data_IF_209321394703
#
_entry.id   IF_209321394703
#
_cell.length_a   1.000
_cell.length_b   1.000
_cell.length_c   1.000
_cell.angle_alpha   90.00
_cell.angle_beta   90.00
_cell.angle_gamma   90.00
#
_symmetry.space_group_name_H-M   'P 1'
#
loop_
_entity.id
_entity.type
_entity.pdbx_description
1 polymer ?
#
# COMPACT_ATOMS: atom_id res chain seq x y z
N UNK A 1 -13.31 31.34 -4.94
CA UNK A 1 -13.07 32.40 -5.48
C UNK A 1 -12.01 33.06 -5.12
N UNK A 2 -11.63 33.83 -4.12
CA UNK A 2 -10.58 34.02 -3.57
C UNK A 2 -8.78 33.77 -4.29
N UNK A 3 -9.19 32.45 -4.08
CA UNK A 3 -7.96 31.85 -5.05
C UNK A 3 -7.42 32.32 -6.39
N UNK A 4 -8.63 32.59 -7.00
CA UNK A 4 -8.31 32.80 -8.09
C UNK A 4 -8.70 34.39 -8.77
N UNK A 5 -8.84 35.04 -7.90
CA UNK A 5 -8.94 36.15 -7.54
C UNK A 5 -7.04 36.78 -7.19
N UNK A 6 -6.95 35.96 -6.33
CA UNK A 6 -5.24 36.10 -5.78
C UNK A 6 -4.21 35.51 -6.84
N UNK A 7 -4.08 34.61 -8.04
CA UNK A 7 -3.28 34.27 -9.18
C UNK A 7 -3.92 34.27 -10.50
N UNK A 8 -4.71 35.43 -10.57
CA UNK A 8 -4.97 36.62 -12.04
C UNK A 8 -3.67 37.23 -12.05
N UNK A 9 -2.55 37.16 -11.80
CA UNK A 9 -1.25 37.89 -12.10
C UNK A 9 -1.02 38.71 -13.48
N UNK A 10 -1.59 37.26 -14.31
CA UNK A 10 -1.22 37.52 -15.62
C UNK A 10 -2.49 37.09 -16.55
N UNK A 11 -3.12 38.72 -16.88
CA UNK A 11 -4.76 38.34 -17.42
C UNK A 11 -4.55 37.83 -19.03
N UNK A 12 -4.58 36.54 -18.80
CA UNK A 12 -4.88 35.73 -20.16
C UNK A 12 -6.13 35.43 -19.56
N UNK A 13 -7.08 35.30 -21.33
CA UNK A 13 -8.64 34.66 -21.29
C UNK A 13 -8.51 34.18 -21.34
N UNK A 14 -9.44 32.56 -20.22
CA UNK A 14 -9.71 31.37 -20.38
C UNK A 14 -8.14 30.54 -20.16
N UNK A 15 -6.56 31.05 -19.75
CA UNK A 15 -6.10 30.27 -18.52
C UNK A 15 -6.23 29.89 -17.21
N UNK A 16 -6.79 28.86 -17.12
CA UNK A 16 -7.04 28.26 -15.69
C UNK A 16 -5.57 28.21 -15.03
N UNK A 17 -5.47 29.34 -13.95
CA UNK A 17 -4.71 29.08 -13.24
C UNK A 17 -3.79 28.38 -12.87
N UNK A 18 -2.79 27.40 -13.13
CA UNK A 18 -2.47 26.10 -12.47
C UNK A 18 -1.90 26.22 -11.15
N UNK A 19 -1.81 27.03 -10.98
CA UNK A 19 -1.59 27.51 -9.02
C UNK A 19 -2.71 27.33 -8.15
N UNK A 20 -3.89 27.93 -9.05
CA UNK A 20 -4.91 27.73 -8.02
C UNK A 20 -5.58 26.36 -7.73
N UNK A 21 -5.33 25.98 -9.26
CA UNK A 21 -5.79 24.12 -9.06
C UNK A 21 -4.83 23.34 -7.93
N UNK A 22 -3.67 23.48 -8.35
CA UNK A 22 -2.43 22.97 -7.14
C UNK A 22 -2.72 23.21 -5.70
N UNK A 23 -3.09 24.22 -5.59
CA UNK A 23 -3.32 24.81 -3.98
C UNK A 23 -4.68 24.22 -3.43
N UNK A 24 -5.50 24.15 -4.48
CA UNK A 24 -6.85 23.62 -3.88
C UNK A 24 -6.04 22.11 -4.34
N UNK A 25 -5.67 21.20 -5.19
CA UNK A 25 -5.49 19.84 -4.55
C UNK A 25 -4.40 19.44 -2.87
N UNK A 26 -4.14 20.32 -2.65
CA UNK A 26 -2.87 20.10 -1.86
C UNK A 26 -3.56 20.25 -0.51
N UNK A 27 -4.99 21.41 -0.67
CA UNK A 27 -5.61 21.84 0.54
C UNK A 27 -6.54 20.35 0.80
N UNK A 28 -7.02 20.00 0.02
CA UNK A 28 -8.03 18.73 -0.29
C UNK A 28 -7.10 17.32 -0.06
N UNK A 29 -6.04 17.00 -0.03
CA UNK A 29 -4.75 16.10 -0.09
C UNK A 29 -4.55 16.11 1.57
N UNK A 30 -4.29 17.09 2.07
CA UNK A 30 -4.10 17.82 3.35
C UNK A 30 -5.24 17.46 4.56
N UNK A 31 -6.49 17.39 4.00
CA UNK A 31 -7.87 17.33 4.75
C UNK A 31 -8.01 16.16 4.63
N UNK A 32 -7.23 14.91 3.90
CA UNK A 32 -7.77 13.72 3.84
C UNK A 32 -6.18 12.99 4.28
N UNK A 33 -5.23 13.16 5.03
CA UNK A 33 -4.03 13.53 4.63
C UNK A 33 -3.95 12.27 5.86
N UNK A 34 -4.45 12.60 7.09
CA UNK A 34 -4.73 11.40 8.48
C UNK A 34 -5.02 10.33 7.93
N UNK A 35 -6.27 9.67 7.46
CA UNK A 35 -6.87 8.86 7.23
C UNK A 35 -6.15 7.08 6.71
N UNK A 36 -4.96 7.87 5.38
CA UNK A 36 -3.74 6.57 5.24
C UNK A 36 -2.77 6.16 6.37
N UNK A 37 -2.56 6.88 7.49
CA UNK A 37 -2.32 6.91 8.85
C UNK A 37 -2.80 5.89 9.77
N UNK A 38 -4.13 6.39 9.89
CA UNK A 38 -4.84 5.85 10.74
C UNK A 38 -4.92 3.72 9.95
N UNK A 39 -4.75 4.08 8.63
CA UNK A 39 -5.66 2.69 8.32
C UNK A 39 -4.27 2.08 8.49
N UNK A 40 -2.48 2.40 8.20
CA UNK A 40 -1.54 1.79 8.23
C UNK A 40 -1.38 1.66 10.22
N UNK A 41 -1.70 2.30 10.99
CA UNK A 41 -1.59 1.80 12.43
C UNK A 41 -2.58 0.51 12.67
N UNK A 42 -3.68 0.97 12.54
CA UNK A 42 -4.65 -0.46 12.41
C UNK A 42 -4.10 -1.52 11.59
N UNK A 43 -3.88 -1.58 11.09
CA UNK A 43 -3.61 -2.68 10.19
C UNK A 43 -2.20 -3.53 10.96
N UNK A 44 -1.02 -2.24 11.08
CA UNK A 44 0.21 -2.98 11.87
C UNK A 44 -0.23 -3.83 13.42
N UNK A 45 -1.13 -2.66 14.03
CA UNK A 45 -1.47 -2.90 15.24
C UNK A 45 -2.38 -4.71 15.41
N UNK A 46 -3.39 -4.86 14.40
CA UNK A 46 -3.48 -6.04 14.30
C UNK A 46 -2.79 -7.23 13.87
N UNK A 47 -1.97 -7.08 12.90
CA UNK A 47 -0.85 -8.01 12.96
C UNK A 47 -0.05 -8.04 14.10
N UNK A 48 0.83 -7.16 15.02
CA UNK A 48 0.88 -7.72 16.30
C UNK A 48 0.18 -8.32 16.90
N UNK A 49 -0.90 -8.13 17.11
CA UNK A 49 -2.38 -9.08 17.85
C UNK A 49 -1.98 -10.51 17.36
N UNK A 50 -2.18 -11.18 16.16
CA UNK A 50 -2.29 -11.97 15.26
C UNK A 50 -1.24 -12.99 15.67
N UNK A 51 0.31 -11.83 15.39
CA UNK A 51 1.29 -12.78 15.50
C UNK A 51 2.04 -13.01 16.94
N UNK A 52 1.48 -12.12 17.68
CA UNK A 52 1.60 -12.83 19.36
C UNK A 52 0.45 -13.39 19.32
N UNK A 53 -0.78 -13.65 19.38
CA UNK A 53 -1.04 -14.98 19.77
C UNK A 53 -0.70 -16.47 19.28
N UNK A 54 -0.51 -16.24 17.63
CA UNK A 54 -0.07 -17.40 16.90
C UNK A 54 0.93 -17.58 17.86
N UNK A 55 2.15 -16.99 17.95
CA UNK A 55 3.44 -17.14 18.49
C UNK A 55 3.55 -18.08 19.91
N UNK A 56 1.97 -17.26 20.68
CA UNK A 56 2.07 -18.18 22.34
C UNK A 56 1.53 -19.74 21.71
N UNK A 57 0.30 -19.47 21.01
CA UNK A 57 -0.03 -20.84 20.67
C UNK A 57 0.55 -21.95 20.19
N UNK A 58 1.85 -21.15 19.47
CA UNK A 58 2.63 -22.33 19.04
C UNK A 58 4.00 -22.58 19.39
N UNK A 59 4.47 -22.15 19.96
CA UNK A 59 5.90 -22.11 21.02
C UNK A 59 6.15 -21.99 22.17
N UNK A 60 4.97 -21.69 23.06
CA UNK A 60 4.99 -22.56 24.45
C UNK A 60 5.38 -23.40 24.63
N UNK A 61 5.52 -24.35 23.77
CA UNK A 61 6.71 -25.46 24.70
C UNK A 61 8.25 -25.57 24.48
N UNK A 62 8.38 -24.41 23.12
CA UNK A 62 9.67 -24.18 22.77
C UNK A 62 10.83 -23.07 23.47
N UNK A 63 10.50 -23.20 25.08
CA UNK A 63 11.91 -22.17 25.52
C UNK A 63 12.92 -21.81 24.62
N UNK A 64 13.48 -21.81 23.42
CA UNK A 64 14.47 -21.57 22.15
C UNK A 64 14.01 -20.75 21.60
N UNK A 65 12.75 -20.90 21.42
CA UNK A 65 12.53 -19.93 20.30
C UNK A 65 11.72 -18.32 20.90
N UNK A 66 11.91 -17.95 22.07
CA UNK A 66 12.51 -16.69 22.30
C UNK A 66 12.94 -15.97 21.80
N UNK A 67 14.07 -16.55 21.79
CA UNK A 67 14.83 -15.20 21.12
C UNK A 67 14.23 -14.47 19.53
N UNK A 68 13.74 -15.98 19.13
CA UNK A 68 13.26 -15.14 17.69
C UNK A 68 11.46 -14.37 18.12
N UNK A 69 11.10 -14.30 19.12
CA UNK A 69 10.10 -13.85 19.60
C UNK A 69 10.78 -12.30 19.80
N UNK A 70 11.43 -12.43 20.16
CA UNK A 70 11.74 -11.20 20.29
C UNK A 70 12.66 -10.48 19.13
N UNK A 71 13.05 -11.21 18.25
CA UNK A 71 13.37 -10.80 16.88
C UNK A 71 11.92 -10.15 16.07
N UNK A 72 10.84 -11.50 15.44
CA UNK A 72 9.80 -10.78 14.92
C UNK A 72 9.25 -9.64 15.61
N UNK A 73 8.96 -9.84 16.93
CA UNK A 73 8.46 -8.23 17.27
C UNK A 73 9.29 -7.26 17.06
N UNK A 74 10.63 -7.11 17.14
CA UNK A 74 11.63 -6.17 16.19
C UNK A 74 11.25 -5.82 14.80
N UNK A 75 11.20 -7.30 14.39
CA UNK A 75 11.02 -6.86 12.50
C UNK A 75 9.82 -6.20 12.43
N UNK A 76 8.76 -6.57 12.93
CA UNK A 76 7.43 -5.91 13.10
C UNK A 76 7.37 -4.39 13.50
N UNK A 77 7.71 -3.99 14.15
CA UNK A 77 8.06 -2.51 14.84
C UNK A 77 8.56 -1.71 13.37
N UNK A 78 9.90 -2.26 13.24
CA UNK A 78 10.57 -1.77 12.09
C UNK A 78 10.04 -1.61 10.96
N UNK A 79 8.54 -2.58 10.49
CA UNK A 79 8.36 -2.69 9.00
C UNK A 79 6.92 -1.68 9.13
N UNK A 80 6.63 -1.31 10.51
CA UNK A 80 5.80 -0.02 10.90
C UNK A 80 5.65 0.72 10.70
N UNK A 81 7.10 1.21 11.37
CA UNK A 81 7.43 2.58 11.13
C UNK A 81 8.22 2.45 9.41
N UNK A 82 8.76 1.82 8.93
CA UNK A 82 9.26 1.95 7.75
C UNK A 82 7.65 2.23 6.63
N UNK A 83 6.59 2.02 7.09
CA UNK A 83 5.37 1.91 6.49
C UNK A 83 4.78 3.09 6.68
N UNK A 84 5.25 3.66 7.77
CA UNK A 84 4.41 5.04 8.06
C UNK A 84 5.67 6.20 7.28
N UNK A 85 6.67 6.31 6.88
CA UNK A 85 7.37 6.28 5.94
C UNK A 85 7.02 6.56 5.04
N UNK A 86 6.58 5.56 4.40
CA UNK A 86 6.34 5.26 3.39
C UNK A 86 4.79 6.01 2.84
N UNK A 87 3.74 5.98 3.46
CA UNK A 87 2.81 6.71 3.76
C UNK A 87 2.69 8.20 3.13
N UNK A 88 3.78 8.80 4.32
CA UNK A 88 4.59 10.33 4.04
C UNK A 88 4.71 10.61 2.93
N UNK A 89 5.60 9.61 2.55
CA UNK A 89 5.92 10.03 0.73
C UNK A 89 5.30 10.14 0.12
N UNK A 90 4.30 9.18 0.07
CA UNK A 90 2.97 8.75 -0.77
C UNK A 90 2.23 9.66 -0.75
N UNK A 91 1.87 10.40 0.31
CA UNK A 91 0.96 12.18 0.48
C UNK A 91 1.37 13.30 -0.14
N UNK A 92 2.93 13.21 0.21
CA UNK A 92 3.50 14.12 -0.02
C UNK A 92 3.86 13.91 -1.69
N UNK A 93 3.35 13.43 -2.28
CA UNK A 93 3.83 12.99 -3.68
C UNK A 93 2.66 13.65 -4.48
N UNK A 94 1.40 13.13 -3.94
CA UNK A 94 0.22 13.65 -4.16
C UNK A 94 0.00 15.14 -4.35
N UNK A 95 0.63 15.82 -3.39
CA UNK A 95 0.66 17.41 -3.20
C UNK A 95 1.64 18.05 -4.24
N UNK A 96 2.22 17.28 -4.62
CA UNK A 96 3.85 17.89 -5.33
C UNK A 96 2.88 18.16 -6.69
N UNK A 97 2.17 17.42 -7.55
CA UNK A 97 1.94 17.28 -9.23
C UNK A 97 0.26 16.93 -9.53
N UNK A 98 0.03 17.84 -10.54
CA UNK A 98 -1.56 17.23 -10.71
C UNK A 98 -1.25 16.70 -12.42
N UNK A 99 0.05 15.93 -12.12
CA UNK A 99 0.32 14.60 -13.40
C UNK A 99 -0.60 13.52 -13.29
N UNK A 100 -1.07 13.39 -14.20
CA UNK A 100 -1.49 12.06 -14.73
C UNK A 100 -1.93 11.46 -16.74
N UNK A 101 -1.14 9.83 -16.35
CA UNK A 101 -1.35 9.09 -17.28
C UNK A 101 -2.59 8.67 -17.94
N UNK A 102 -3.66 9.10 -16.75
CA UNK A 102 -4.47 8.06 -16.77
C UNK A 102 -5.80 8.61 -18.42
N UNK A 103 -6.23 7.88 -19.31
CA UNK A 103 -6.62 8.43 -20.37
C UNK A 103 -7.97 8.35 -19.62
N UNK A 104 -8.87 8.12 -18.93
CA UNK A 104 -10.01 8.01 -18.25
C UNK A 104 -10.21 9.61 -17.66
N UNK A 105 -8.89 10.31 -17.58
CA UNK A 105 -8.95 11.63 -17.16
C UNK A 105 -10.04 12.53 -18.07
N UNK A 106 -9.21 12.28 -19.08
CA UNK A 106 -9.75 13.18 -20.49
C UNK A 106 -11.21 13.11 -20.73
N UNK A 107 -11.64 11.84 -20.35
CA UNK A 107 -13.18 11.72 -20.62
C UNK A 107 -13.77 12.00 -19.82
N UNK A 108 -13.77 12.04 -18.41
CA UNK A 108 -14.14 12.60 -17.23
C UNK A 108 -14.27 14.05 -17.15
N UNK A 109 -12.95 14.44 -17.74
CA UNK A 109 -13.30 16.19 -17.82
C UNK A 109 -14.47 16.75 -18.95
N UNK A 110 -14.12 16.19 -20.12
CA UNK A 110 -14.81 16.26 -21.04
C UNK A 110 -16.38 16.24 -20.56
N UNK A 111 -16.38 14.98 -20.59
CA UNK A 111 -18.08 14.92 -19.76
C UNK A 111 -18.28 15.94 -18.22
N UNK A 112 -17.81 16.03 -17.60
CA UNK A 112 -18.34 17.58 -16.65
C UNK A 112 -18.42 18.34 -17.26
N UNK A 113 -17.10 18.55 -18.43
CA UNK A 113 -17.14 20.47 -18.79
C UNK A 113 -17.98 19.87 -20.10
N UNK A 114 -19.39 19.34 -20.93
CA UNK A 114 -19.95 19.04 -21.47
C UNK A 114 -21.05 20.58 -21.55
N UNK A 115 -21.52 20.73 -20.29
CA UNK A 115 -22.47 21.96 -20.06
C UNK A 115 -22.46 23.26 -19.59
N UNK A 116 -20.55 24.00 -20.33
CA UNK A 116 -20.30 24.89 -19.64
C UNK A 116 -20.95 25.84 -20.59
N UNK A 117 -21.08 25.53 -21.86
CA UNK A 117 -21.82 26.91 -22.27
C UNK A 117 -23.58 26.83 -22.22
N UNK A 118 -24.03 26.22 -21.45
CA UNK A 118 -25.55 26.66 -20.99
C UNK A 118 -24.87 27.24 -19.44
N UNK A 119 -24.05 26.49 -18.52
CA UNK A 119 -23.83 27.47 -18.04
C UNK A 119 -23.18 28.87 -17.78
N UNK A 120 -22.46 29.00 -18.96
CA UNK A 120 -22.15 30.72 -19.41
C UNK A 120 -23.18 31.11 -19.79
N UNK A 121 -24.68 30.33 -20.12
CA UNK A 121 -25.72 31.82 -21.18
C UNK A 121 -26.76 31.87 -19.17
N UNK A 122 -26.64 30.88 -18.06
CA UNK A 122 -27.32 31.32 -16.93
C UNK A 122 -26.05 32.41 -16.62
N UNK A 123 -25.13 32.31 -16.23
CA UNK A 123 -24.20 33.41 -15.76
C UNK A 123 -24.21 35.18 -16.32
N UNK A 124 -24.31 34.65 -17.45
CA UNK A 124 -24.73 35.97 -18.62
C UNK A 124 -26.01 36.25 -18.18
N UNK A 125 -27.09 35.61 -17.24
CA UNK A 125 -28.56 36.37 -17.67
C UNK A 125 -29.54 36.10 -18.88
N UNK A 126 -28.60 35.33 -19.70
CA UNK A 126 -29.25 34.67 -20.90
C UNK A 126 -30.25 33.89 -21.49
N UNK A 127 -30.66 33.33 -20.13
CA UNK A 127 -31.04 31.93 -19.84
C UNK A 127 -32.28 32.20 -19.13
N UNK A 128 -33.67 31.58 -19.17
CA UNK A 128 -34.87 31.84 -18.53
C UNK A 128 -34.56 31.16 -17.19
N UNK A 129 -34.45 30.02 -17.43
CA UNK A 129 -34.21 29.33 -16.37
C UNK A 129 -32.76 29.42 -15.73
N UNK A 130 -32.88 29.50 -14.32
CA UNK A 130 -31.57 29.60 -13.66
C UNK A 130 -30.82 28.02 -13.19
N UNK A 131 -31.70 27.31 -13.31
CA UNK A 131 -31.16 25.73 -12.62
C UNK A 131 -30.21 25.00 -13.83
N UNK A 132 -29.36 24.47 -13.41
CA UNK A 132 -28.74 23.39 -14.56
C UNK A 132 -28.20 22.31 -13.98
N UNK A 133 -28.81 21.13 -14.25
CA UNK A 133 -28.51 19.56 -14.42
C UNK A 133 -26.81 19.51 -14.58
N UNK A 134 -25.85 19.10 -13.42
CA UNK A 134 -24.93 18.78 -13.75
C UNK A 134 -24.40 17.05 -13.08
N UNK A 135 -24.37 16.30 -14.37
CA UNK A 135 -24.00 14.93 -13.65
C UNK A 135 -23.04 15.22 -12.56
N UNK A 136 -23.44 14.18 -11.37
CA UNK A 136 -22.38 13.88 -10.07
C UNK A 136 -22.74 15.20 -9.31
N UNK A 137 -23.30 16.35 -9.59
CA UNK A 137 -23.56 17.39 -8.52
C UNK A 137 -25.41 17.69 -8.62
N UNK A 138 -25.64 17.04 -9.19
CA UNK A 138 -27.78 17.30 -9.70
C UNK A 138 -27.85 19.17 -10.05
N UNK A 139 -29.08 19.54 -9.34
CA UNK A 139 -29.83 20.55 -10.12
C UNK A 139 -28.96 21.82 -9.06
N UNK A 140 -28.31 22.54 -9.81
CA UNK A 140 -27.44 23.81 -9.13
C UNK A 140 -28.17 24.94 -9.53
N UNK A 141 -28.29 25.86 -9.03
CA UNK A 141 -29.21 27.30 -8.78
C UNK A 141 -28.36 28.39 -9.30
N UNK A 142 -27.85 29.13 -10.57
CA UNK A 142 -26.80 29.70 -10.88
C UNK A 142 -27.31 30.53 -10.41
N UNK A 143 -29.14 31.65 -9.92
CA UNK A 143 -29.30 32.78 -10.07
C UNK A 143 -28.14 34.07 -9.23
N UNK A 144 -27.44 33.28 -8.12
CA UNK A 144 -26.53 33.95 -7.12
C UNK A 144 -24.90 33.95 -8.02
N UNK A 145 -24.80 33.75 -9.19
CA UNK A 145 -24.03 33.54 -9.65
C UNK A 145 -23.80 34.49 -10.89
N UNK A 146 -24.39 35.39 -11.43
CA UNK A 146 -24.94 36.41 -12.21
C UNK A 146 -23.76 37.39 -12.08
N UNK A 147 -23.14 37.85 -12.87
CA UNK A 147 -22.17 38.95 -12.99
C UNK A 147 -20.64 39.11 -12.44
N UNK A 148 -20.84 37.91 -11.73
CA UNK A 148 -19.39 37.43 -11.33
C UNK A 148 -18.67 36.65 -12.09
N UNK A 149 -17.02 37.56 -12.34
CA UNK A 149 -16.43 37.73 -13.84
C UNK A 149 -15.33 36.15 -13.45
N UNK A 150 -15.06 35.56 -12.21
CA UNK A 150 -14.45 34.46 -11.85
C UNK A 150 -15.18 32.94 -12.00
N UNK A 151 -16.90 33.30 -12.18
CA UNK A 151 -17.40 32.10 -12.26
C UNK A 151 -17.21 30.97 -13.47
N UNK A 152 -16.90 31.82 -14.41
CA UNK A 152 -17.08 30.58 -15.42
C UNK A 152 -15.34 29.38 -14.98
N UNK A 153 -14.05 30.51 -14.77
CA UNK A 153 -12.92 29.97 -14.24
C UNK A 153 -12.94 29.37 -12.70
N UNK A 154 -13.61 29.05 -12.13
CA UNK A 154 -14.00 28.39 -10.95
C UNK A 154 -14.35 27.10 -11.37
N UNK A 155 -15.47 26.96 -12.58
CA UNK A 155 -16.67 26.25 -12.73
C UNK A 155 -15.43 24.87 -13.60
N UNK A 156 -14.62 25.86 -14.32
CA UNK A 156 -13.40 24.79 -14.92
C UNK A 156 -12.73 23.90 -14.46
N UNK A 157 -12.35 24.62 -13.20
CA UNK A 157 -11.33 24.23 -11.92
C UNK A 157 -11.73 23.28 -11.09
N UNK A 158 -13.21 23.38 -11.07
CA UNK A 158 -14.35 22.57 -9.89
C UNK A 158 -14.21 21.21 -10.84
N UNK A 159 -15.11 21.47 -12.07
CA UNK A 159 -14.87 20.15 -12.87
C UNK A 159 -13.80 18.67 -13.04
N UNK A 160 -12.35 19.75 -13.52
CA UNK A 160 -11.09 19.49 -13.90
C UNK A 160 -10.69 18.13 -12.40
N UNK A 161 -10.56 19.48 -10.92
CA UNK A 161 -10.61 19.07 -9.86
C UNK A 161 -11.27 17.92 -9.37
N UNK A 162 -12.35 17.76 -9.96
CA UNK A 162 -13.63 16.53 -9.38
C UNK A 162 -12.75 15.46 -10.59
N UNK A 163 -12.67 15.32 -11.43
CA UNK A 163 -12.30 14.21 -12.09
C UNK A 163 -10.64 13.80 -12.16
N UNK A 164 -10.00 14.39 -11.13
CA UNK A 164 -8.48 14.14 -11.02
C UNK A 164 -8.22 13.76 -9.72
N UNK A 165 -9.80 14.25 -8.70
CA UNK A 165 -9.82 14.01 -7.14
C UNK A 165 -10.10 11.88 -7.52
N UNK A 166 -10.75 11.87 -8.35
CA UNK A 166 -11.26 10.27 -8.46
C UNK A 166 -9.74 9.57 -8.61
N UNK A 167 -8.95 10.01 -9.65
CA UNK A 167 -7.83 9.52 -9.79
C UNK A 167 -6.79 9.08 -8.01
N UNK A 168 -6.84 10.35 -7.93
CA UNK A 168 -6.17 10.70 -6.59
C UNK A 168 -6.68 9.97 -5.65
N UNK A 169 -8.09 9.32 -5.19
CA UNK A 169 -8.51 8.80 -4.23
C UNK A 169 -7.81 7.44 -4.63
N UNK A 170 -8.12 6.72 -5.50
CA UNK A 170 -7.78 5.05 -6.54
C UNK A 170 -6.10 4.56 -6.06
N UNK A 171 -5.30 6.20 -6.61
CA UNK A 171 -3.84 5.89 -6.64
C UNK A 171 -2.99 5.72 -4.51
N UNK A 172 -3.69 6.25 -3.83
CA UNK A 172 -4.05 6.22 -2.58
C UNK A 172 -4.27 4.86 -2.35
N UNK A 173 -5.47 4.29 -2.86
CA UNK A 173 -6.24 2.80 -1.90
C UNK A 173 -4.80 2.07 -2.57
N UNK A 174 -4.95 2.06 -3.87
CA UNK A 174 -3.95 0.65 -4.45
C UNK A 174 -2.56 0.77 -3.75
N UNK A 175 -2.17 2.18 -4.18
CA UNK A 175 -0.68 1.79 -3.32
C UNK A 175 -0.82 1.58 -1.80
N UNK A 176 -1.49 1.90 -1.34
CA UNK A 176 -1.73 1.54 0.30
C UNK A 176 -2.06 -0.03 0.88
N UNK A 177 -2.78 -0.65 -0.63
CA UNK A 177 -3.03 -2.11 -0.57
C UNK A 177 -1.79 -2.99 -1.22
N UNK A 178 -0.80 -2.41 -1.95
CA UNK A 178 -0.22 -3.22 -2.43
C UNK A 178 1.56 -3.08 -1.81
N UNK A 179 1.36 -1.60 -0.81
CA UNK A 179 3.01 -1.87 0.06
C UNK A 179 2.29 -2.89 1.41
N UNK A 180 0.97 -2.81 1.80
CA UNK A 180 0.92 -3.48 3.05
C UNK A 180 0.67 -5.02 2.88
N UNK A 181 0.53 -5.60 1.63
CA UNK A 181 0.45 -6.69 1.08
C UNK A 181 2.05 -7.17 0.94
N UNK A 182 2.88 -6.02 0.38
CA UNK A 182 4.11 -6.94 0.52
C UNK A 182 5.07 -6.94 1.64
N UNK A 183 4.56 -5.70 2.13
CA UNK A 183 5.72 -5.67 3.45
C UNK A 183 5.25 -6.82 4.86
N UNK A 184 3.78 -7.41 5.00
CA UNK A 184 3.45 -8.38 5.34
C UNK A 184 4.18 -9.68 4.67
N UNK A 185 4.12 -9.85 3.81
CA UNK A 185 4.48 -10.93 2.87
C UNK A 185 5.81 -11.36 3.45
N UNK A 186 7.03 -9.58 3.26
CA UNK A 186 8.45 -9.90 3.62
C UNK A 186 8.39 -9.93 5.04
N UNK A 187 7.64 -9.49 5.79
CA UNK A 187 7.62 -10.04 7.21
C UNK A 187 7.25 -11.13 7.68
N UNK A 188 6.77 -11.82 7.33
CA UNK A 188 6.28 -13.55 7.63
C UNK A 188 7.11 -14.26 6.86
N UNK A 189 7.25 -14.06 5.88
CA UNK A 189 7.92 -14.57 4.83
C UNK A 189 9.73 -15.00 4.72
N UNK A 190 10.37 -13.38 4.85
CA UNK A 190 11.62 -13.52 4.73
C UNK A 190 12.16 -13.16 6.31
N UNK A 191 12.07 -12.56 7.34
CA UNK A 191 12.31 -11.76 8.49
C UNK A 191 11.97 -13.23 9.14
N UNK A 192 10.51 -13.67 9.30
CA UNK A 192 10.02 -14.83 10.78
C UNK A 192 10.67 -15.68 10.41
N UNK A 193 10.01 -16.11 9.30
CA UNK A 193 10.62 -17.52 9.07
C UNK A 193 12.12 -18.39 9.15
N UNK A 194 13.07 -17.01 8.63
CA UNK A 194 14.64 -17.20 8.31
C UNK A 194 15.04 -16.94 10.15
N UNK A 195 14.75 -15.90 10.74
CA UNK A 195 14.56 -15.95 12.57
C UNK A 195 14.51 -17.52 12.93
N UNK A 196 13.34 -18.19 12.94
CA UNK A 196 12.72 -19.15 13.49
C UNK A 196 13.69 -20.72 12.26
N UNK A 197 14.28 -20.29 11.26
CA UNK A 197 15.40 -21.20 11.08
C UNK A 197 16.40 -21.02 11.75
N UNK A 198 16.99 -20.08 11.23
CA UNK A 198 18.49 -19.51 12.12
C UNK A 198 18.42 -20.08 13.33
N UNK A 199 17.50 -19.76 14.15
CA UNK A 199 17.20 -20.44 15.72
C UNK A 199 17.40 -21.93 16.12
N UNK A 200 16.26 -22.70 15.15
CA UNK A 200 16.20 -23.73 15.33
C UNK A 200 17.43 -24.76 14.67
N UNK A 201 18.31 -24.34 13.98
CA UNK A 201 19.15 -25.02 12.96
C UNK A 201 20.75 -24.43 13.39
N UNK A 202 20.79 -23.17 14.49
CA UNK A 202 21.97 -22.93 15.13
C UNK A 202 23.37 -22.18 14.63
N UNK A 203 24.05 -22.19 14.82
CA UNK A 203 25.40 -21.37 14.28
C UNK A 203 26.38 -22.67 13.52
N UNK A 204 26.48 -23.98 14.15
CA UNK A 204 26.21 -24.96 13.37
C UNK A 204 26.25 -25.06 12.04
N UNK A 205 24.90 -24.57 11.54
CA UNK A 205 24.54 -24.46 10.13
C UNK A 205 25.24 -24.21 9.31
N UNK A 206 25.99 -22.94 9.65
CA UNK A 206 26.87 -22.79 8.40
C UNK A 206 27.58 -23.65 7.73
N UNK A 207 28.01 -25.02 8.14
CA UNK A 207 28.47 -25.86 7.85
C UNK A 207 27.43 -26.67 6.68
N UNK A 208 26.48 -26.76 7.27
CA UNK A 208 25.36 -27.95 7.08
C UNK A 208 24.39 -26.90 5.59
N UNK A 209 24.59 -25.67 5.58
CA UNK A 209 23.76 -24.87 4.53
C UNK A 209 24.22 -25.42 3.05
N UNK A 210 24.96 -25.81 2.83
CA UNK A 210 25.76 -26.41 1.48
C UNK A 210 25.33 -27.99 1.02
N UNK A 211 25.20 -28.54 3.16
CA UNK A 211 24.73 -30.21 2.50
C UNK A 211 22.90 -30.04 2.10
N UNK A 212 22.31 -28.96 2.78
CA UNK A 212 21.15 -28.90 2.85
C UNK A 212 20.73 -28.45 1.69
N UNK A 213 21.07 -27.03 0.71
CA UNK A 213 21.09 -26.89 -0.56
C UNK A 213 21.37 -27.74 -1.96
N UNK A 214 21.92 -28.89 -1.39
CA UNK A 214 22.28 -29.70 -2.24
C UNK A 214 21.36 -31.04 -1.91
N UNK A 215 20.63 -30.79 -0.86
CA UNK A 215 19.52 -32.30 -0.11
C UNK A 215 17.96 -31.43 -1.00
N UNK A 216 17.67 -30.40 -0.77
CA UNK A 216 16.75 -29.52 -1.03
C UNK A 216 15.85 -30.08 -2.34
N UNK A 217 16.81 -30.21 -3.81
CA UNK A 217 15.94 -30.55 -4.64
C UNK A 217 15.72 -32.20 -4.88
N UNK A 218 16.58 -33.08 -3.81
CA UNK A 218 16.02 -34.09 -3.29
C UNK A 218 14.90 -34.95 -2.73
N UNK A 219 14.91 -34.44 -1.73
CA UNK A 219 13.36 -34.03 -0.95
C UNK A 219 12.33 -33.34 -1.82
N UNK A 220 12.52 -32.49 -2.93
CA UNK A 220 11.13 -32.18 -3.59
C UNK A 220 11.02 -32.73 -4.80
N UNK A 221 12.25 -34.13 -5.48
CA UNK A 221 11.84 -34.52 -6.55
C UNK A 221 11.00 -36.10 -5.98
N UNK A 222 10.96 -36.69 -4.92
CA UNK A 222 10.23 -38.09 -4.34
C UNK A 222 9.26 -37.60 -2.94
N UNK A 223 7.93 -36.83 -4.04
CA UNK A 223 6.89 -36.70 -3.67
C UNK A 223 5.84 -37.96 -3.81
N UNK A 224 6.34 -39.30 -4.24
CA UNK A 224 6.12 -39.98 -4.59
C UNK A 224 6.28 -41.50 -3.75
N UNK A 225 7.41 -41.54 -3.36
CA UNK A 225 8.12 -42.35 -2.14
C UNK A 225 8.05 -42.20 -0.21
N UNK A 226 7.85 -43.25 0.19
CA UNK A 226 7.76 -43.43 2.25
C UNK A 226 8.73 -42.24 2.51
N UNK A 227 8.42 -40.89 2.59
CA UNK A 227 9.40 -39.66 3.25
C UNK A 227 10.08 -40.32 4.49
N UNK A 228 9.81 -41.80 5.08
CA UNK A 228 10.73 -41.74 5.93
C UNK A 228 11.53 -42.82 5.64
N UNK A 229 11.67 -43.64 4.44
CA UNK A 229 12.98 -43.96 3.92
C UNK A 229 13.92 -42.81 3.09
N UNK A 230 13.08 -41.68 2.67
CA UNK A 230 14.24 -41.08 1.63
C UNK A 230 14.94 -40.06 3.71
N UNK A 231 14.61 -39.52 4.56
CA UNK A 231 14.67 -39.02 5.50
C UNK A 231 15.94 -39.91 6.21
N UNK A 232 15.31 -41.01 6.14
CA UNK A 232 16.64 -41.81 6.68
C UNK A 232 18.05 -41.91 5.62
N UNK A 233 17.94 -42.25 4.42
CA UNK A 233 19.30 -42.09 3.42
C UNK A 233 19.51 -40.78 3.62
N UNK A 234 18.95 -39.25 3.68
CA UNK A 234 19.82 -38.51 3.94
C UNK A 234 20.54 -38.52 5.20
N UNK A 235 19.69 -38.89 6.36
CA UNK A 235 20.66 -38.95 7.69
C UNK A 235 21.61 -39.88 7.18
N UNK A 236 22.20 -40.72 7.23
CA UNK A 236 22.87 -41.73 7.11
C UNK A 236 23.70 -41.48 5.96
N UNK A 237 24.21 -41.04 5.19
CA UNK A 237 24.78 -39.67 4.43
C UNK A 237 25.24 -38.79 4.80
N UNK A 238 24.69 -37.81 5.46
CA UNK A 238 24.78 -36.75 6.57
C UNK A 238 25.93 -37.87 7.95
N UNK A 239 25.17 -39.00 8.18
CA UNK A 239 26.32 -39.29 9.62
C UNK A 239 27.72 -39.73 8.58
N UNK A 240 27.87 -40.24 7.66
CA UNK A 240 28.95 -40.88 7.60
C UNK A 240 30.30 -39.60 6.84
N UNK A 241 29.51 -38.48 6.57
CA UNK A 241 30.82 -37.32 6.91
C UNK A 241 31.43 -36.17 8.00
N UNK A 242 30.21 -36.34 8.71
CA UNK A 242 30.43 -35.82 10.44
C UNK A 242 30.29 -36.13 11.68
N UNK A 243 30.08 -37.46 11.61
CA UNK A 243 30.33 -38.24 12.98
C UNK A 243 29.18 -37.45 14.23
N UNK A 244 29.45 -37.31 15.32
CA UNK A 244 28.74 -37.16 16.27
C UNK A 244 27.29 -36.30 16.59
N UNK A 245 27.25 -35.44 15.16
CA UNK A 245 26.21 -34.26 15.04
C UNK A 245 24.87 -34.92 14.49
N UNK A 246 24.55 -36.18 14.22
CA UNK A 246 23.87 -36.81 13.47
C UNK A 246 22.46 -37.29 14.22
N UNK A 247 23.00 -36.96 15.93
CA UNK A 247 21.64 -37.48 16.31
C UNK A 247 20.89 -35.96 17.19
N UNK A 248 21.34 -35.27 16.44
CA UNK A 248 20.47 -33.72 16.76
C UNK A 248 19.33 -33.40 15.45
N UNK A 249 20.05 -33.82 14.28
CA UNK A 249 19.65 -33.66 13.07
C UNK A 249 18.86 -34.99 12.71
N UNK A 250 18.20 -35.88 13.51
CA UNK A 250 17.52 -36.74 13.69
C UNK A 250 15.54 -36.02 14.42
N UNK A 251 16.30 -35.25 15.75
CA UNK A 251 14.95 -35.03 16.58
C UNK A 251 14.59 -33.28 15.45
N UNK A 252 15.56 -32.82 14.54
CA UNK A 252 15.17 -31.73 13.65
C UNK A 252 14.64 -31.96 12.16
N UNK A 253 15.00 -32.97 11.94
CA UNK A 253 13.75 -33.36 10.78
C UNK A 253 12.55 -34.06 11.08
N UNK A 254 12.64 -34.86 12.38
CA UNK A 254 10.78 -35.46 13.06
C UNK A 254 9.97 -33.97 13.39
N UNK A 255 10.65 -32.65 13.29
CA UNK A 255 9.86 -31.46 13.95
C UNK A 255 9.69 -30.61 12.28
N UNK A 256 10.40 -31.09 11.36
CA UNK A 256 9.80 -30.08 10.19
C UNK A 256 9.01 -31.23 9.15
N UNK A 257 9.20 -32.56 9.53
CA UNK A 257 7.88 -33.29 9.04
C UNK A 257 6.41 -33.25 9.81
N UNK A 258 6.29 -32.53 10.68
CA UNK A 258 5.19 -32.22 11.32
C UNK A 258 4.18 -30.90 10.69
N UNK A 259 4.91 -30.56 9.81
CA UNK A 259 4.25 -28.98 9.64
C UNK A 259 3.37 -28.87 7.86
#
# INVERSE_FOLDING_TARGET
>A
MKVLEETKSIGLPRFLPRAAFLTLLQQKVTDVSMIPFEFVDKIWSYLGDVVVSVWLRHCDNYPQLLSCTRRAVKNLIDKKQQSIEWVKDMVEMEKLTDYTCNPEYMASCNKLMSRQDEFIKIVNGLETSSDIQIDGFGLINGSHLHGKGSVVDAFDVKMRMTAYWDIVLRRMVDNMALHLIFSIQNLVKKEMQTEIIDELIGPQAIAWRGCWRSLLPLLKADEAGDKHQVAQGVQERCCQHHGQGCRQFRLRLEMLELG
#
